data_IF_512805357650
#
_entry.id   IF_512805357650
#
_cell.length_a   1.000
_cell.length_b   1.000
_cell.length_c   1.000
_cell.angle_alpha   90.00
_cell.angle_beta   90.00
_cell.angle_gamma   90.00
#
_symmetry.space_group_name_H-M   'P 1'
#
loop_
_entity.id
_entity.type
_entity.pdbx_description
1 polymer ?
#
# COMPACT_ATOMS: atom_id res chain seq x y z
N UNK A 1 -6.77 -5.97 7.53
CA UNK A 1 -5.97 -6.76 6.61
C UNK A 1 -6.18 -8.37 6.89
N UNK A 2 -6.63 -8.72 7.92
CA UNK A 2 -7.38 -10.54 8.09
C UNK A 2 -8.38 -10.54 7.35
N UNK A 3 -9.39 -9.46 7.45
CA UNK A 3 -10.55 -9.94 7.03
C UNK A 3 -10.18 -9.91 5.03
N UNK A 4 -9.21 -8.49 4.81
CA UNK A 4 -8.95 -8.94 3.49
C UNK A 4 -8.42 -10.05 3.08
N UNK A 5 -7.33 -10.44 3.82
CA UNK A 5 -7.03 -11.91 3.08
C UNK A 5 -7.66 -12.77 2.97
N UNK A 6 -8.72 -13.07 3.47
CA UNK A 6 -10.13 -14.07 3.20
C UNK A 6 -11.15 -13.88 2.62
N UNK A 7 -11.25 -12.05 2.00
CA UNK A 7 -12.05 -12.01 1.24
C UNK A 7 -11.87 -12.41 -0.46
N UNK A 8 -12.70 -13.16 -1.10
CA UNK A 8 -12.58 -12.94 -2.61
C UNK A 8 -11.85 -11.56 -3.22
N UNK A 9 -12.01 -10.30 -2.90
CA UNK A 9 -11.77 -9.20 -3.46
C UNK A 9 -10.43 -8.53 -3.40
N UNK A 10 -9.58 -8.58 -4.09
CA UNK A 10 -7.98 -8.35 -3.87
C UNK A 10 -8.05 -6.49 -3.94
N UNK A 11 -9.20 -5.64 -4.29
CA UNK A 11 -9.01 -4.02 -3.95
C UNK A 11 -9.14 -4.26 -2.60
N UNK A 12 -9.87 -4.59 -1.67
CA UNK A 12 -9.65 -4.77 -0.19
C UNK A 12 -8.52 -5.25 0.19
N UNK A 13 -7.79 -6.31 -0.18
CA UNK A 13 -6.82 -6.60 0.66
C UNK A 13 -5.37 -5.78 0.03
N UNK A 14 -5.71 -5.27 -1.27
CA UNK A 14 -4.84 -4.09 -1.51
C UNK A 14 -4.76 -2.68 -0.66
N UNK A 15 -6.31 -2.36 -0.85
CA UNK A 15 -6.33 -1.12 0.54
C UNK A 15 -5.87 -1.39 1.82
N UNK A 16 -6.09 -2.49 2.19
CA UNK A 16 -5.76 -2.59 3.61
C UNK A 16 -4.33 -2.51 3.92
N UNK A 17 -3.53 -3.49 2.96
CA UNK A 17 -2.10 -3.68 2.51
C UNK A 17 -1.73 -2.40 2.81
N UNK A 18 -2.46 -0.54 1.50
CA UNK A 18 -1.64 -0.10 1.70
C UNK A 18 -1.42 0.66 2.91
N UNK A 19 -2.36 0.78 3.69
CA UNK A 19 -2.91 1.18 5.06
C UNK A 19 -1.57 1.08 6.10
N UNK A 20 -1.34 -0.80 5.86
CA UNK A 20 0.09 -0.90 6.82
C UNK A 20 1.42 -0.69 6.58
N UNK A 21 2.40 0.03 7.08
CA UNK A 21 3.60 -0.29 6.87
C UNK A 21 3.96 -1.90 6.52
N UNK A 22 5.43 -2.19 5.58
CA UNK A 22 5.95 -3.03 5.65
C UNK A 22 6.43 -4.40 6.75
N UNK A 23 6.62 -3.59 8.37
CA UNK A 23 6.95 -4.16 8.89
C UNK A 23 5.93 -4.59 9.87
N UNK A 24 4.68 -4.03 9.76
CA UNK A 24 3.54 -4.67 9.65
C UNK A 24 3.07 -5.68 9.19
N UNK A 25 2.87 -5.65 7.77
CA UNK A 25 2.26 -6.89 6.37
C UNK A 25 3.32 -7.99 7.29
N UNK A 26 4.62 -7.68 7.25
CA UNK A 26 5.46 -8.70 7.48
C UNK A 26 5.04 -9.85 9.01
N UNK A 27 5.16 -9.03 10.12
CA UNK A 27 4.28 -9.48 10.95
C UNK A 27 2.70 -10.46 10.67
N UNK A 28 1.88 -9.90 10.14
CA UNK A 28 0.77 -10.83 9.69
C UNK A 28 0.90 -11.60 8.85
N UNK A 29 2.43 -11.63 8.07
CA UNK A 29 2.31 -12.99 7.06
C UNK A 29 3.26 -13.90 8.35
N UNK A 30 3.59 -13.97 9.04
CA UNK A 30 4.52 -14.40 9.56
C UNK A 30 3.87 -15.13 10.27
N UNK A 31 2.55 -14.57 11.36
CA UNK A 31 1.64 -14.60 12.52
C UNK A 31 0.65 -16.10 11.61
N UNK A 32 0.15 -15.68 9.84
CA UNK A 32 -0.17 -16.74 9.42
C UNK A 32 0.56 -18.14 8.98
N UNK A 33 1.63 -17.73 8.69
CA UNK A 33 2.65 -18.76 8.37
C UNK A 33 2.49 -19.53 9.54
N UNK A 34 3.06 -19.17 11.37
CA UNK A 34 2.96 -19.99 11.68
C UNK A 34 1.26 -20.85 12.22
N UNK A 35 0.03 -20.47 12.40
CA UNK A 35 -0.89 -21.09 11.82
C UNK A 35 -0.73 -22.31 11.25
N UNK A 36 -0.14 -22.06 9.56
CA UNK A 36 -0.30 -22.92 8.43
C UNK A 36 0.27 -23.92 8.96
N UNK A 37 1.49 -23.75 9.17
CA UNK A 37 2.94 -24.88 10.06
C UNK A 37 2.24 -25.67 10.80
N UNK A 38 1.47 -25.15 11.69
CA UNK A 38 0.80 -25.82 12.76
C UNK A 38 -0.48 -26.38 12.62
N UNK A 39 -1.06 -26.48 11.44
CA UNK A 39 -2.63 -27.01 10.83
C UNK A 39 -2.85 -26.41 11.76
N UNK A 40 -3.63 -25.37 12.39
CA UNK A 40 -4.24 -24.44 13.51
C UNK A 40 -5.25 -23.27 12.65
N UNK A 41 -6.16 -23.00 13.19
CA UNK A 41 -6.77 -22.18 13.39
C UNK A 41 -7.30 -20.86 14.06
N UNK A 42 -7.63 -19.71 13.99
CA UNK A 42 -7.54 -18.89 14.96
C UNK A 42 -8.87 -17.94 14.91
N UNK A 43 -9.17 -17.44 16.03
CA UNK A 43 -10.51 -16.57 15.93
C UNK A 43 -9.69 -15.17 16.85
N UNK A 44 -10.48 -13.53 16.50
CA UNK A 44 -9.54 -12.64 16.96
C UNK A 44 -11.36 -11.90 17.30
N UNK A 45 -11.14 -11.56 18.30
CA UNK A 45 -12.40 -10.52 18.67
C UNK A 45 -12.14 -9.46 19.98
N UNK A 46 -12.05 -8.02 18.72
CA UNK A 46 -11.60 -7.13 19.16
C UNK A 46 -13.22 -6.05 19.47
N UNK A 47 -13.78 -5.36 20.79
CA UNK A 47 -14.83 -4.55 20.53
C UNK A 47 -16.07 -5.46 19.96
N UNK A 48 -16.64 -4.79 18.87
CA UNK A 48 -17.69 -5.85 18.08
C UNK A 48 -17.75 -6.32 17.13
N UNK A 49 -15.96 -6.36 16.74
CA UNK A 49 -15.62 -7.14 15.62
C UNK A 49 -15.27 -8.64 15.88
N UNK A 50 -15.71 -9.49 15.42
CA UNK A 50 -15.15 -10.71 15.09
C UNK A 50 -14.67 -11.84 13.99
N UNK A 51 -13.11 -11.86 13.81
CA UNK A 51 -12.38 -12.51 13.03
C UNK A 51 -12.41 -13.75 12.99
N UNK A 52 -12.45 -14.73 12.35
CA UNK A 52 -12.25 -16.34 12.01
C UNK A 52 -11.92 -16.88 10.69
N UNK A 53 -10.61 -17.65 11.09
CA UNK A 53 -10.54 -18.34 10.12
C UNK A 53 -11.92 -19.77 10.48
N UNK A 54 -12.53 -20.31 8.76
CA UNK A 54 -13.14 -21.26 9.07
C UNK A 54 -12.84 -22.82 9.31
N UNK A 55 -11.71 -22.63 8.64
CA UNK A 55 -10.77 -24.17 8.34
C UNK A 55 -9.12 -23.58 7.95
N UNK A 56 -8.22 -24.55 8.24
CA UNK A 56 -6.89 -24.81 7.71
C UNK A 56 -6.64 -24.43 6.14
N UNK A 57 -7.32 -25.00 5.52
CA UNK A 57 -7.15 -24.18 3.89
C UNK A 57 -7.63 -22.79 3.71
N UNK A 58 -8.69 -21.98 4.67
CA UNK A 58 -8.96 -20.69 4.30
C UNK A 58 -7.71 -20.10 4.82
N UNK A 59 -6.27 -20.61 6.21
CA UNK A 59 -5.53 -20.09 6.40
C UNK A 59 -4.01 -20.21 5.20
N UNK A 60 -3.96 -21.43 4.36
CA UNK A 60 -3.35 -21.61 3.48
C UNK A 60 -4.07 -20.68 2.29
N UNK A 61 -5.30 -20.49 2.17
CA UNK A 61 -5.36 -19.28 1.16
C UNK A 61 -4.86 -18.12 1.35
N UNK A 62 -5.15 -17.56 2.92
CA UNK A 62 -4.72 -16.69 2.86
C UNK A 62 -3.83 -16.00 2.92
N UNK A 63 -2.80 -17.14 3.31
CA UNK A 63 -0.95 -17.04 3.42
C UNK A 63 -0.68 -16.89 2.14
N UNK A 64 -1.14 -17.49 0.81
CA UNK A 64 -0.67 -17.39 -0.71
C UNK A 64 -0.96 -15.86 -1.43
N UNK A 65 -2.04 -15.42 -0.55
CA UNK A 65 -2.87 -14.15 -1.13
C UNK A 65 -1.71 -12.93 -1.06
N UNK A 66 -1.15 -13.04 0.92
CA UNK A 66 -0.33 -12.21 1.26
C UNK A 66 1.28 -12.87 0.82
N UNK A 67 1.49 -13.79 -0.02
CA UNK A 67 2.60 -14.02 -0.65
C UNK A 67 3.16 -13.10 -1.14
N UNK A 68 4.49 -12.90 -1.10
CA UNK A 68 5.52 -11.90 -1.53
C UNK A 68 5.60 -11.80 -3.09
N UNK A 69 4.88 -12.95 -3.85
CA UNK A 69 4.41 -13.19 -5.07
C UNK A 69 3.28 -12.73 -5.63
N UNK A 70 2.47 -12.98 -4.65
CA UNK A 70 1.21 -11.89 -5.10
C UNK A 70 0.60 -10.55 -4.33
N UNK A 71 1.36 -10.18 -3.56
CA UNK A 71 1.33 -9.19 -2.52
C UNK A 71 2.73 -8.55 -2.84
N UNK A 72 3.06 -7.15 -3.85
CA UNK A 72 4.24 -6.79 -3.83
C UNK A 72 4.57 -5.36 -2.96
N UNK A 73 5.24 -4.94 -2.56
CA UNK A 73 5.58 -3.89 -1.60
C UNK A 73 7.13 -3.15 -2.30
N UNK A 74 7.25 -2.58 -3.05
CA UNK A 74 8.28 -1.79 -4.06
C UNK A 74 8.55 -0.66 -3.17
N UNK A 75 10.27 -0.08 -3.12
CA UNK A 75 9.70 1.31 -3.60
C UNK A 75 10.36 1.88 -5.03
N UNK A 76 9.87 2.80 -5.31
CA UNK A 76 9.46 2.61 -6.59
C UNK A 76 10.70 4.85 -6.86
N UNK A 77 11.50 5.11 -7.72
CA UNK A 77 11.78 6.27 -7.71
C UNK A 77 11.45 6.63 -9.23
N UNK A 78 10.13 7.83 -8.92
CA UNK A 78 9.18 7.56 -10.42
C UNK A 78 9.70 9.51 -10.77
N UNK A 79 10.27 9.37 -12.32
CA UNK A 79 10.00 10.67 -12.88
C UNK A 79 8.95 11.62 -13.48
N UNK A 80 9.05 12.63 -13.53
CA UNK A 80 7.52 13.44 -13.95
C UNK A 80 7.56 14.87 -13.52
N UNK A 81 5.97 15.28 -12.87
CA UNK A 81 5.66 16.67 -12.37
C UNK A 81 4.31 16.35 -11.65
N UNK A 82 4.20 16.94 -10.36
CA UNK A 82 3.07 17.03 -9.89
C UNK A 82 2.34 18.10 -10.67
N UNK A 83 0.69 17.44 -10.93
CA UNK A 83 -0.14 17.60 -11.50
C UNK A 83 -1.21 18.61 -10.44
N UNK A 84 -1.09 18.18 -9.07
CA UNK A 84 -1.90 18.47 -8.14
C UNK A 84 -1.45 17.67 -6.46
N UNK A 85 -1.21 18.93 -5.71
CA UNK A 85 -1.68 17.96 -4.00
C UNK A 85 -2.88 18.92 -3.37
N UNK A 86 -3.31 17.83 -2.93
CA UNK A 86 -4.70 18.13 -1.69
C UNK A 86 -4.00 17.95 -0.63
N UNK A 87 -3.54 18.83 0.36
CA UNK A 87 -3.05 19.17 1.79
C UNK A 87 -3.68 17.98 2.73
N UNK A 88 -4.93 18.59 3.08
CA UNK A 88 -5.73 18.08 4.09
C UNK A 88 -5.88 16.33 3.68
N UNK A 89 -6.29 16.11 2.54
CA UNK A 89 -6.40 14.75 2.25
C UNK A 89 -5.49 14.15 1.89
N UNK A 90 -3.80 14.89 1.94
CA UNK A 90 -2.83 14.33 1.53
C UNK A 90 -2.56 13.41 0.44
N UNK A 91 -3.56 13.94 -0.64
CA UNK A 91 -3.47 12.96 -2.02
C UNK A 91 -2.78 13.82 -2.73
N UNK A 92 -1.99 13.38 -4.15
CA UNK A 92 -1.61 13.95 -5.02
C UNK A 92 -1.93 13.53 -6.25
N UNK A 93 -1.65 14.40 -7.22
CA UNK A 93 -1.72 13.79 -8.88
C UNK A 93 0.11 14.06 -9.49
N UNK A 94 0.28 13.03 -10.18
CA UNK A 94 1.92 13.32 -10.83
C UNK A 94 1.84 12.63 -12.05
N UNK A 95 2.14 13.38 -12.71
CA UNK A 95 2.45 13.16 -14.36
C UNK A 95 3.47 12.34 -14.41
N UNK A 96 3.67 11.05 -15.26
CA UNK A 96 4.62 10.24 -15.63
C UNK A 96 5.81 11.09 -17.14
N UNK A 97 7.09 11.10 -16.43
CA UNK A 97 7.78 11.38 -17.69
C UNK A 97 7.43 10.59 -19.16
N UNK A 98 7.07 10.87 -19.79
CA UNK A 98 7.47 10.40 -21.56
C UNK A 98 6.30 9.85 -21.51
N UNK A 99 5.52 9.81 -20.95
CA UNK A 99 3.57 9.13 -20.87
C UNK A 99 3.17 10.53 -20.70
N UNK A 100 1.66 9.97 -21.51
CA UNK A 100 0.22 10.72 -20.69
C UNK A 100 -0.18 10.36 -19.58
N UNK A 101 0.03 9.30 -18.58
CA UNK A 101 0.04 8.87 -17.74
C UNK A 101 0.21 9.69 -16.33
N UNK A 102 -1.39 9.66 -15.72
CA UNK A 102 -1.16 10.42 -14.55
C UNK A 102 -1.64 9.43 -13.22
N UNK A 103 -0.76 9.36 -12.91
CA UNK A 103 -0.65 8.42 -11.20
C UNK A 103 -1.74 9.41 -10.21
N UNK A 104 -2.42 9.10 -8.99
CA UNK A 104 -3.13 9.38 -8.13
C UNK A 104 -2.65 8.42 -7.02
N UNK A 105 -1.88 9.19 -6.15
CA UNK A 105 -1.46 8.69 -4.67
C UNK A 105 -1.58 9.27 -3.29
N UNK A 106 -1.09 8.50 -2.02
CA UNK A 106 -1.12 9.51 -1.02
C UNK A 106 0.19 9.41 -0.11
N UNK A 107 0.24 10.43 0.29
CA UNK A 107 1.33 11.08 1.35
C UNK A 107 1.58 10.80 2.38
N UNK A 108 2.40 10.40 3.17
CA UNK A 108 2.89 9.89 4.03
C UNK A 108 2.57 10.76 5.05
N UNK A 109 2.22 9.91 6.19
CA UNK A 109 2.02 11.81 7.70
C UNK A 109 3.42 11.90 8.20
N UNK A 110 4.76 11.30 7.64
CA UNK A 110 5.63 11.47 8.18
C UNK A 110 6.44 12.97 7.41
N UNK A 111 5.61 13.54 6.18
CA UNK A 111 6.03 13.98 5.50
C UNK A 111 5.21 15.81 5.92
N UNK A 112 5.72 16.85 6.50
CA UNK A 112 5.36 17.80 7.11
C UNK A 112 5.68 19.04 5.44
N UNK A 113 4.96 19.80 5.63
CA UNK A 113 4.67 20.93 4.54
C UNK A 113 4.74 20.48 3.53
N UNK A 114 3.67 20.00 3.36
CA UNK A 114 2.84 19.27 2.14
C UNK A 114 2.08 20.42 1.09
N UNK A 115 1.63 21.07 1.34
CA UNK A 115 1.83 22.73 0.44
C UNK A 115 2.61 23.29 0.10
N UNK A 116 3.95 23.07 0.18
CA UNK A 116 4.81 23.73 -0.30
C UNK A 116 5.37 22.80 -2.19
N UNK A 117 4.52 21.52 -1.66
CA UNK A 117 4.65 20.96 -3.50
C UNK A 117 3.55 21.90 -4.63
N UNK A 118 2.48 22.56 -4.15
CA UNK A 118 1.95 23.17 -4.83
C UNK A 118 2.71 24.15 -5.34
N UNK A 119 3.66 24.94 -4.72
CA UNK A 119 4.62 26.07 -5.26
C UNK A 119 5.55 25.56 -6.58
N UNK A 120 5.41 24.03 -6.56
CA UNK A 120 6.16 23.35 -7.28
C UNK A 120 5.68 23.09 -8.53
N UNK A 121 4.31 23.04 -8.71
CA UNK A 121 3.76 22.14 -9.86
C UNK A 121 4.18 22.40 -11.15
N UNK A 122 3.95 21.22 -11.70
CA UNK A 122 4.47 21.39 -13.66
C UNK A 122 6.21 21.17 -13.36
N UNK A 123 6.79 20.94 -12.76
CA UNK A 123 8.29 21.42 -12.39
C UNK A 123 8.64 20.04 -12.53
N UNK A 124 9.79 19.42 -13.64
CA UNK A 124 10.05 18.07 -13.32
C UNK A 124 10.96 17.53 -12.15
N UNK A 125 10.43 16.66 -11.50
CA UNK A 125 11.46 16.24 -10.42
C UNK A 125 11.04 14.51 -10.49
N UNK A 126 11.75 13.94 -9.39
CA UNK A 126 12.24 12.66 -9.25
C UNK A 126 11.78 12.44 -7.82
N UNK A 127 10.61 11.74 -7.33
CA UNK A 127 9.72 11.42 -6.31
C UNK A 127 10.18 9.85 -5.42
N UNK A 128 10.20 9.53 -4.55
CA UNK A 128 10.23 8.37 -3.82
C UNK A 128 9.42 8.06 -3.29
N UNK A 129 8.86 6.74 -3.97
CA UNK A 129 7.29 6.07 -3.89
C UNK A 129 7.35 4.97 -2.94
N UNK A 130 6.36 4.19 -2.08
CA UNK A 130 6.49 2.79 -1.82
C UNK A 130 5.39 2.44 -2.35
N UNK A 131 5.50 1.59 -3.60
CA UNK A 131 4.10 0.96 -4.50
C UNK A 131 3.81 -0.32 -4.30
N UNK A 132 2.10 -0.33 -3.76
CA UNK A 132 1.51 -1.63 -3.11
C UNK A 132 0.89 -1.89 -3.74
N UNK A 133 1.09 -3.53 -4.15
CA UNK A 133 0.30 -4.17 -5.34
C UNK A 133 -0.11 -5.29 -5.60
N UNK A 134 -1.46 -5.89 -5.57
CA UNK A 134 -1.75 -7.16 -5.67
C UNK A 134 -2.31 -7.65 -6.46
N UNK A 135 -1.49 -8.91 -7.04
CA UNK A 135 -1.67 -9.77 -8.28
C UNK A 135 -1.34 -8.87 -9.41
N UNK A 136 -2.04 -8.63 -10.31
CA UNK A 136 -2.24 -8.06 -11.55
C UNK A 136 -2.67 -6.54 -11.21
N UNK A 137 -3.27 -6.42 -10.26
CA UNK A 137 -4.19 -5.19 -9.95
C UNK A 137 -3.95 -3.42 -9.86
N UNK A 138 -4.30 -3.29 -9.53
CA UNK A 138 -4.13 -1.37 -10.03
C UNK A 138 -2.88 -1.16 -8.59
N UNK A 139 -1.85 -0.35 -9.41
CA UNK A 139 -1.16 -0.30 -8.11
C UNK A 139 -0.89 1.52 -6.83
N UNK A 140 -0.86 1.12 -5.63
CA UNK A 140 -1.23 2.12 -4.78
C UNK A 140 0.04 2.77 -4.31
N UNK A 141 0.00 4.07 -4.41
CA UNK A 141 1.54 4.99 -4.42
C UNK A 141 1.17 6.04 -3.30
N UNK A 142 2.26 5.46 -2.37
CA UNK A 142 2.50 6.81 -1.40
C UNK A 142 3.63 7.38 -1.42
N UNK A 143 3.72 8.45 -1.58
CA UNK A 143 4.77 9.63 -1.42
C UNK A 143 5.69 9.47 0.21
N UNK A 144 7.44 8.96 -0.08
CA UNK A 144 7.80 9.20 1.17
C UNK A 144 8.38 10.12 1.62
N UNK A 145 9.10 11.04 0.48
CA UNK A 145 9.57 12.34 1.11
C UNK A 145 9.12 13.30 0.24
N UNK A 146 9.22 14.36 0.66
CA UNK A 146 9.30 15.39 -0.46
C UNK A 146 10.89 15.69 -1.22
N UNK A 147 10.54 16.06 -2.31
CA UNK A 147 11.90 15.49 -3.32
C UNK A 147 12.47 17.04 -3.52
N UNK A 148 13.51 17.11 -3.93
CA UNK A 148 14.22 17.76 -4.40
C UNK A 148 14.27 18.52 -5.56
N UNK A 149 13.92 19.72 -5.72
CA UNK A 149 13.42 20.82 -6.53
C UNK A 149 15.00 21.31 -7.37
N UNK A 150 15.62 21.51 -7.63
CA UNK A 150 16.88 22.03 -8.15
C UNK A 150 16.27 23.38 -8.99
N UNK A 151 16.60 23.84 -8.15
CA UNK A 151 16.51 25.67 -8.20
C UNK A 151 17.12 26.00 -9.68
#
# INVERSE_FOLDING_TARGET
MLQGSIDINDELLADTAFELDQRALDKVRTFISTLAENEATCALQYRNHVFRFTDVDQVRRSLERLSKDNLHEDEQLLKGEFQGVLPKRRTFEFKITGSDQIIIGKITPAIEGVDLINKHLHHQVEIRTMVTQVGDGRPRYLLLDLPHWND
#
